data_IF_194842776216
#
_entry.id   IF_194842776216
#
_cell.length_a   1.000
_cell.length_b   1.000
_cell.length_c   1.000
_cell.angle_alpha   90.00
_cell.angle_beta   90.00
_cell.angle_gamma   90.00
#
_symmetry.space_group_name_H-M   'P 1'
#
loop_
_entity.id
_entity.type
_entity.pdbx_description
1 polymer ?
#
# COMPACT_ATOMS: atom_id res chain seq x y z
N UNK A 1 -4.40 38.81 14.59
CA UNK A 1 -5.52 38.20 13.91
C UNK A 1 -5.57 37.23 13.89
N UNK A 2 -6.89 36.38 13.54
CA UNK A 2 -6.46 34.64 13.38
C UNK A 2 -7.95 34.45 12.06
N UNK A 3 -7.04 34.12 11.55
CA UNK A 3 -8.51 33.45 10.19
C UNK A 3 -7.51 32.01 10.26
N UNK A 4 -8.99 31.31 10.87
CA UNK A 4 -8.83 29.45 10.45
C UNK A 4 -10.40 29.59 9.64
N UNK A 5 -9.53 28.49 8.59
CA UNK A 5 -10.85 28.14 8.21
C UNK A 5 -11.93 27.53 8.46
N UNK A 6 -12.93 27.51 7.91
CA UNK A 6 -14.35 27.29 8.85
C UNK A 6 -15.01 25.66 8.74
N UNK A 7 -13.97 25.03 8.41
CA UNK A 7 -14.07 23.44 8.34
C UNK A 7 -13.22 23.18 9.90
N UNK A 8 -12.25 24.11 10.23
CA UNK A 8 -12.04 24.20 11.53
C UNK A 8 -13.16 24.51 12.92
N UNK A 9 -14.44 25.14 12.78
CA UNK A 9 -14.89 25.40 13.25
C UNK A 9 -16.18 23.98 14.07
N UNK A 10 -16.00 23.35 12.77
CA UNK A 10 -17.15 22.38 12.97
C UNK A 10 -16.39 21.23 14.38
N UNK A 11 -15.37 21.27 13.44
CA UNK A 11 -14.71 20.28 14.38
C UNK A 11 -14.83 20.65 15.99
N UNK A 12 -14.23 21.89 16.01
CA UNK A 12 -13.65 22.54 17.18
C UNK A 12 -15.40 22.88 18.30
N UNK A 13 -16.50 23.01 17.40
CA UNK A 13 -17.86 22.86 18.34
C UNK A 13 -17.81 21.20 18.99
N UNK A 14 -18.15 20.13 17.64
CA UNK A 14 -18.01 19.01 18.58
C UNK A 14 -16.71 18.61 19.52
N UNK A 15 -15.67 18.73 19.27
CA UNK A 15 -14.57 18.67 20.72
C UNK A 15 -14.90 19.60 22.23
N UNK A 16 -15.55 20.55 22.07
CA UNK A 16 -16.08 21.46 22.94
C UNK A 16 -16.60 21.02 23.57
N UNK A 17 -17.83 20.78 23.00
CA UNK A 17 -19.41 20.11 23.54
C UNK A 17 -19.32 18.72 24.29
N UNK A 18 -17.91 17.88 23.39
CA UNK A 18 -17.60 16.88 24.67
C UNK A 18 -17.00 17.14 26.06
N UNK A 19 -16.54 18.17 25.71
CA UNK A 19 -15.87 18.38 27.02
C UNK A 19 -16.40 19.53 28.17
N UNK A 20 -17.76 19.94 27.53
CA UNK A 20 -18.66 20.40 28.67
C UNK A 20 -19.56 19.62 29.89
N UNK A 21 -19.11 18.46 29.25
CA UNK A 21 -20.46 17.95 29.88
C UNK A 21 -20.10 16.34 30.75
N UNK A 22 -18.76 15.92 30.43
CA UNK A 22 -17.61 14.65 31.17
C UNK A 22 -17.72 15.15 32.62
N UNK A 23 -17.95 13.84 33.56
CA UNK A 23 -17.47 13.85 34.80
C UNK A 23 -15.85 14.05 34.79
N UNK A 24 -15.09 14.75 35.43
CA UNK A 24 -13.97 14.81 36.42
C UNK A 24 -13.47 13.83 36.80
N UNK A 25 -11.80 13.46 36.67
CA UNK A 25 -11.36 12.53 37.38
C UNK A 25 -10.40 13.19 38.40
N UNK A 26 -9.54 12.90 39.06
CA UNK A 26 -8.63 13.41 40.03
C UNK A 26 -7.03 12.98 40.07
N UNK A 27 -6.05 13.62 39.14
CA UNK A 27 -5.00 12.49 39.20
C UNK A 27 -3.74 13.26 39.90
N UNK A 28 -3.18 12.61 40.68
CA UNK A 28 -1.53 12.97 41.06
C UNK A 28 -0.50 12.53 39.96
N UNK A 29 0.63 13.71 40.23
CA UNK A 29 2.02 14.08 39.71
C UNK A 29 2.99 12.88 40.68
N UNK A 30 4.34 12.49 40.62
CA UNK A 30 4.87 12.47 41.22
C UNK A 30 5.21 12.89 42.97
N UNK A 31 5.21 14.07 42.59
CA UNK A 31 5.25 14.81 43.72
C UNK A 31 4.17 15.18 44.22
N UNK A 32 2.91 14.55 44.12
CA UNK A 32 1.85 14.66 44.80
C UNK A 32 0.75 15.97 44.64
N UNK A 33 1.15 16.67 43.14
CA UNK A 33 0.18 17.83 43.08
C UNK A 33 -0.58 17.38 42.19
N UNK A 34 -2.17 17.79 42.27
CA UNK A 34 -3.19 17.32 41.68
C UNK A 34 -3.60 17.91 40.55
N UNK A 35 -4.54 16.64 39.54
CA UNK A 35 -4.47 17.88 37.95
C UNK A 35 -6.04 17.01 37.96
N UNK A 36 -6.96 17.89 37.57
CA UNK A 36 -7.97 17.63 37.23
C UNK A 36 -8.31 17.15 35.53
N UNK A 37 -8.74 16.00 35.14
CA UNK A 37 -8.83 15.39 33.61
C UNK A 37 -10.43 15.07 33.30
N UNK A 38 -10.59 15.44 32.09
CA UNK A 38 -11.89 14.27 31.30
C UNK A 38 -12.06 13.08 32.12
N UNK A 39 -12.81 12.36 32.69
CA UNK A 39 -13.37 11.14 32.95
C UNK A 39 -12.76 9.90 31.32
N UNK A 40 -12.03 8.72 31.67
CA UNK A 40 -11.66 8.12 30.37
C UNK A 40 -10.46 8.63 30.19
N UNK A 41 -9.88 9.74 30.47
CA UNK A 41 -8.91 10.54 29.83
C UNK A 41 -7.56 9.71 30.14
N UNK A 42 -6.90 8.99 29.38
CA UNK A 42 -5.24 8.20 29.06
C UNK A 42 -4.16 8.57 29.78
N UNK A 43 -3.18 7.98 30.19
CA UNK A 43 -1.90 8.24 30.40
C UNK A 43 -1.29 9.31 29.43
N UNK A 44 -1.36 9.17 28.06
CA UNK A 44 -0.75 10.08 27.02
C UNK A 44 -1.65 11.28 27.42
N UNK A 45 -3.19 11.37 27.35
CA UNK A 45 -3.78 12.54 27.75
C UNK A 45 -3.62 13.64 29.17
N UNK A 46 -2.87 12.32 29.93
CA UNK A 46 -1.80 13.38 31.13
C UNK A 46 -0.76 14.24 31.04
N UNK A 47 -0.10 13.22 30.03
CA UNK A 47 1.71 13.89 29.59
C UNK A 47 1.05 15.14 28.69
N UNK A 48 0.36 15.39 27.81
CA UNK A 48 -0.33 16.27 27.16
C UNK A 48 -0.87 17.24 28.30
N UNK A 49 -1.41 16.95 28.96
CA UNK A 49 -2.32 17.95 30.18
C UNK A 49 -0.85 19.00 30.55
N UNK A 50 -0.10 17.74 31.28
CA UNK A 50 1.31 18.74 31.84
C UNK A 50 1.99 19.35 30.63
N UNK A 51 2.71 18.86 29.62
CA UNK A 51 3.41 19.60 28.95
C UNK A 51 3.09 18.91 27.36
N UNK A 52 2.99 19.79 26.61
CA UNK A 52 3.40 19.50 25.07
C UNK A 52 4.46 18.68 24.72
N UNK A 53 5.67 19.02 25.06
CA UNK A 53 6.73 18.33 25.05
C UNK A 53 7.36 16.21 25.69
N UNK A 54 6.48 16.68 26.72
CA UNK A 54 5.93 15.72 27.74
C UNK A 54 5.44 14.61 26.99
N UNK A 55 4.27 14.88 26.45
CA UNK A 55 3.48 14.35 25.62
C UNK A 55 4.03 13.55 24.16
N UNK A 56 4.78 14.39 23.26
CA UNK A 56 5.31 14.54 22.43
C UNK A 56 6.49 13.43 22.45
N UNK A 57 7.16 13.65 23.34
CA UNK A 57 8.20 12.44 23.68
C UNK A 57 8.05 11.02 24.54
N UNK A 58 6.57 10.81 25.20
CA UNK A 58 5.96 9.91 25.52
C UNK A 58 6.27 8.51 25.21
N UNK A 59 6.63 7.58 26.11
CA UNK A 59 7.23 6.36 25.49
C UNK A 59 6.11 5.66 26.52
N UNK A 60 5.21 5.68 27.36
CA UNK A 60 4.62 5.11 28.45
C UNK A 60 4.42 6.26 29.64
N UNK A 61 3.72 4.96 30.87
CA UNK A 61 3.48 5.46 32.20
C UNK A 61 3.76 4.52 33.19
N UNK A 62 4.03 4.90 34.50
CA UNK A 62 3.79 4.02 35.78
C UNK A 62 2.15 4.66 36.21
N UNK A 63 1.46 3.44 36.60
CA UNK A 63 0.72 4.26 37.62
C UNK A 63 0.45 3.73 38.86
N UNK A 64 0.64 4.17 39.75
CA UNK A 64 0.80 3.93 41.07
C UNK A 64 1.93 2.86 41.57
N UNK A 65 3.01 3.07 40.73
CA UNK A 65 4.11 2.75 40.55
C UNK A 65 4.54 1.24 39.71
N UNK A 66 3.46 1.01 38.46
CA UNK A 66 3.14 -0.17 38.10
C UNK A 66 3.39 0.39 36.85
N UNK A 67 4.38 -0.34 35.61
CA UNK A 67 4.04 -0.29 34.35
C UNK A 67 2.92 -0.43 33.42
N UNK A 68 2.31 0.67 32.78
CA UNK A 68 1.43 1.08 31.98
C UNK A 68 1.37 1.23 30.38
N UNK A 69 0.77 1.15 29.59
CA UNK A 69 0.63 1.43 27.84
C UNK A 69 0.54 2.95 28.09
N UNK A 70 0.31 3.61 26.66
CA UNK A 70 -0.03 4.70 26.32
C UNK A 70 -1.63 5.23 26.53
N UNK A 71 -2.22 4.35 26.39
CA UNK A 71 -3.79 4.15 26.13
C UNK A 71 -4.20 3.60 27.33
N UNK A 72 -3.89 3.30 28.84
CA UNK A 72 -3.96 3.13 29.93
C UNK A 72 -4.94 4.05 30.28
N UNK A 73 -6.56 3.74 30.54
CA UNK A 73 -7.57 4.64 30.77
C UNK A 73 -7.33 5.31 32.89
N UNK A 74 -7.07 6.26 32.79
CA UNK A 74 -6.64 6.57 34.22
C UNK A 74 -7.79 6.49 34.87
N UNK A 75 -7.76 6.50 36.23
CA UNK A 75 -8.66 6.53 37.11
C UNK A 75 -8.88 7.91 38.47
N UNK A 76 -9.83 8.05 39.05
CA UNK A 76 -9.53 9.17 40.23
C UNK A 76 -8.65 8.68 41.03
N UNK A 77 -7.66 9.32 41.52
CA UNK A 77 -6.51 8.72 42.70
C UNK A 77 -5.59 8.13 42.26
N UNK A 78 -5.28 7.97 40.93
CA UNK A 78 -4.07 7.62 40.48
C UNK A 78 -2.85 8.41 40.79
N UNK A 79 -1.90 7.88 41.05
CA UNK A 79 -0.85 8.65 40.52
C UNK A 79 0.14 7.97 39.92
N UNK A 80 0.52 9.13 38.96
CA UNK A 80 0.98 8.71 37.32
C UNK A 80 2.73 9.50 37.29
N UNK A 81 3.39 8.48 36.77
CA UNK A 81 5.33 9.28 36.25
C UNK A 81 5.30 8.70 35.29
N UNK A 82 4.82 9.79 34.18
CA UNK A 82 5.35 9.92 32.44
C UNK A 82 6.88 9.19 32.29
N UNK A 83 7.09 8.34 31.62
CA UNK A 83 8.05 7.84 30.83
C UNK A 83 8.50 8.42 28.91
N UNK A 84 10.04 9.24 29.09
CA UNK A 84 9.86 9.72 27.76
C UNK A 84 11.22 9.21 27.48
N UNK A 85 11.26 9.79 26.32
CA UNK A 85 12.92 9.15 25.12
C UNK A 85 13.12 10.64 23.75
N UNK A 86 14.14 10.71 23.81
CA UNK A 86 14.55 11.85 22.89
C UNK A 86 14.35 11.35 21.60
N UNK A 87 13.88 10.27 20.97
CA UNK A 87 13.79 9.65 20.09
C UNK A 87 12.72 9.36 20.04
N UNK A 88 11.45 9.60 20.58
CA UNK A 88 10.15 9.37 20.41
C UNK A 88 9.42 10.94 19.87
N UNK A 89 8.65 10.18 18.89
CA UNK A 89 7.73 11.24 18.05
C UNK A 89 6.55 10.80 18.36
N UNK A 90 5.13 11.64 18.27
CA UNK A 90 3.92 11.57 18.06
C UNK A 90 3.85 10.81 16.87
N UNK A 91 2.52 10.28 16.83
CA UNK A 91 2.17 9.07 15.67
C UNK A 91 0.51 9.35 15.51
N UNK A 92 0.01 9.44 14.20
CA UNK A 92 -1.22 9.41 13.94
C UNK A 92 -2.00 8.35 14.63
N UNK A 93 -1.34 6.71 15.01
CA UNK A 93 -2.20 5.90 15.93
C UNK A 93 -2.31 6.56 17.47
N UNK A 94 -1.94 7.49 17.73
CA UNK A 94 -2.51 8.05 18.90
C UNK A 94 -3.73 8.94 18.90
N UNK A 95 -4.04 9.47 18.05
CA UNK A 95 -5.22 9.61 17.55
C UNK A 95 -6.73 9.09 18.33
N UNK A 96 -6.74 7.65 18.12
CA UNK A 96 -7.44 6.69 18.63
C UNK A 96 -8.08 6.26 19.82
N UNK A 97 -7.10 6.69 20.70
CA UNK A 97 -7.53 6.45 22.27
C UNK A 97 -7.13 8.05 23.06
N UNK A 98 -6.52 8.67 22.59
CA UNK A 98 -6.30 10.13 23.19
C UNK A 98 -8.19 10.97 23.60
N UNK A 99 -8.64 11.04 24.67
CA UNK A 99 -9.98 11.70 24.83
C UNK A 99 -9.83 13.24 24.72
N UNK A 100 -8.95 13.83 25.16
CA UNK A 100 -8.86 15.52 25.33
C UNK A 100 -8.35 15.86 23.75
N UNK A 101 -9.27 17.33 23.51
CA UNK A 101 -9.15 18.34 22.36
C UNK A 101 -7.70 18.96 22.41
N UNK A 102 -7.22 19.20 23.67
CA UNK A 102 -5.52 19.27 24.10
C UNK A 102 -4.39 18.52 23.15
N UNK A 103 -4.79 17.08 23.51
CA UNK A 103 -3.62 15.73 23.16
C UNK A 103 -3.94 16.07 21.18
N UNK A 104 -5.54 15.82 21.14
CA UNK A 104 -5.61 15.47 19.73
C UNK A 104 -4.88 16.35 18.93
N UNK A 105 -5.48 17.73 19.74
CA UNK A 105 -4.76 19.13 18.55
C UNK A 105 -3.12 19.61 17.65
N UNK A 106 -2.47 18.90 19.45
CA UNK A 106 -1.11 18.80 19.58
C UNK A 106 -0.01 17.73 18.83
N UNK A 107 -0.85 17.08 18.78
CA UNK A 107 -0.69 15.27 18.24
C UNK A 107 -0.80 15.61 17.00
N UNK A 108 -1.91 16.28 15.78
CA UNK A 108 -2.78 16.49 14.66
C UNK A 108 -1.20 17.41 14.12
N UNK A 109 -1.21 18.60 15.16
CA UNK A 109 0.14 19.39 14.71
C UNK A 109 1.27 18.81 14.67
N UNK A 110 1.79 18.21 15.45
CA UNK A 110 3.11 17.59 15.36
C UNK A 110 3.48 16.73 14.35
N UNK A 111 2.41 15.71 13.71
CA UNK A 111 2.33 14.72 12.62
C UNK A 111 2.28 15.44 11.24
N UNK A 112 1.26 16.25 11.40
CA UNK A 112 1.45 17.56 10.22
C UNK A 112 2.82 17.74 9.55
N UNK A 113 3.75 18.96 10.96
CA UNK A 113 4.87 19.00 10.93
C UNK A 113 5.92 18.34 10.87
N UNK A 114 5.91 17.10 11.08
CA UNK A 114 6.52 16.24 10.88
C UNK A 114 6.93 15.72 9.13
N UNK A 115 5.45 15.41 9.29
CA UNK A 115 5.09 15.28 7.35
C UNK A 115 6.11 16.20 6.48
N UNK A 116 5.69 17.83 6.74
CA UNK A 116 6.45 18.84 6.44
C UNK A 116 7.61 18.72 6.10
N UNK A 117 8.12 18.97 7.65
CA UNK A 117 9.89 18.32 7.31
C UNK A 117 10.47 17.36 6.32
N UNK A 118 9.19 16.17 6.31
CA UNK A 118 10.05 15.22 5.39
C UNK A 118 9.74 15.37 4.01
N UNK A 119 8.74 15.93 3.64
CA UNK A 119 9.13 16.42 2.18
C UNK A 119 10.01 17.47 1.73
N UNK A 120 9.55 18.23 3.03
CA UNK A 120 11.22 19.25 2.29
C UNK A 120 12.25 18.81 2.32
N UNK A 121 12.92 17.52 2.92
CA UNK A 121 13.73 16.60 3.17
C UNK A 121 13.91 15.96 1.82
N UNK A 122 13.00 15.54 1.24
CA UNK A 122 12.39 14.53 -0.26
C UNK A 122 12.80 15.72 -1.01
N UNK A 123 12.24 16.70 -1.12
CA UNK A 123 12.21 17.91 -2.71
C UNK A 123 13.75 18.22 -2.36
N UNK A 124 14.75 18.66 -1.20
CA UNK A 124 15.76 18.68 -1.30
C UNK A 124 17.27 17.58 -1.51
N UNK A 125 16.30 16.29 -1.17
CA UNK A 125 17.58 15.33 -1.80
C UNK A 125 17.51 15.30 -3.25
N UNK A 126 15.96 15.13 -4.01
CA UNK A 126 15.69 15.24 -5.75
C UNK A 126 16.25 16.70 -6.31
N UNK A 127 16.45 17.50 -5.67
CA UNK A 127 16.89 18.50 -6.35
C UNK A 127 18.41 18.42 -6.00
N UNK A 128 19.05 17.81 -5.51
CA UNK A 128 20.52 17.54 -5.53
C UNK A 128 20.94 16.23 -6.38
N UNK A 129 19.94 15.30 -7.32
CA UNK A 129 19.85 14.10 -8.03
C UNK A 129 19.79 14.71 -9.15
N UNK A 130 19.27 15.82 -9.65
CA UNK A 130 18.67 16.69 -10.74
C UNK A 130 20.38 17.32 -11.03
N UNK A 131 20.64 18.04 -10.17
CA UNK A 131 21.92 19.01 -10.35
C UNK A 131 23.00 17.56 -10.21
N UNK A 132 23.03 16.47 -9.86
CA UNK A 132 24.17 15.53 -10.15
C UNK A 132 24.34 14.99 -11.26
N UNK A 133 22.97 15.37 -11.83
CA UNK A 133 22.78 14.73 -13.67
C UNK A 133 23.19 15.82 -14.38
N UNK A 134 23.44 17.38 -14.29
CA UNK A 134 23.29 18.12 -14.96
C UNK A 134 22.28 19.05 -15.05
N UNK A 135 20.83 18.46 -14.86
CA UNK A 135 19.80 19.17 -14.80
C UNK A 135 19.12 19.90 -14.18
N UNK A 136 18.20 21.10 -14.18
CA UNK A 136 17.16 21.81 -13.52
C UNK A 136 16.07 20.76 -13.15
N UNK A 137 15.27 21.29 -12.13
CA UNK A 137 13.90 20.73 -11.70
C UNK A 137 12.99 21.88 -11.59
N UNK A 138 12.30 22.03 -12.64
CA UNK A 138 10.88 23.04 -12.39
C UNK A 138 10.00 22.39 -12.69
N UNK A 139 8.45 23.29 -12.40
CA UNK A 139 7.44 22.26 -12.42
C UNK A 139 7.04 21.64 -13.53
N UNK A 140 7.72 22.26 -14.42
CA UNK A 140 7.58 21.02 -15.89
C UNK A 140 8.18 19.97 -15.41
N UNK A 141 9.16 20.00 -15.93
CA UNK A 141 10.21 18.91 -15.20
C UNK A 141 9.66 17.80 -14.13
N UNK A 142 9.58 18.33 -12.96
CA UNK A 142 8.48 17.39 -11.59
C UNK A 142 7.59 16.57 -12.79
N UNK A 143 6.51 17.14 -13.33
CA UNK A 143 5.67 16.33 -13.91
C UNK A 143 5.45 15.86 -14.84
N UNK A 144 6.71 16.02 -15.85
CA UNK A 144 6.88 15.27 -16.33
C UNK A 144 7.70 13.98 -15.79
N UNK A 145 8.09 14.10 -14.41
CA UNK A 145 9.02 13.03 -13.67
C UNK A 145 8.43 12.13 -13.04
N UNK A 146 7.15 13.09 -12.44
CA UNK A 146 6.01 12.33 -12.05
C UNK A 146 5.23 11.11 -12.92
N UNK A 147 5.10 11.84 -14.22
CA UNK A 147 4.62 10.65 -14.66
C UNK A 147 5.36 9.60 -15.32
N UNK A 148 6.49 9.62 -15.79
CA UNK A 148 7.81 8.71 -15.93
C UNK A 148 7.92 7.93 -14.78
N UNK A 149 8.23 8.15 -13.15
CA UNK A 149 7.40 7.00 -12.37
C UNK A 149 6.83 6.89 -11.33
N UNK A 150 5.68 7.40 -12.42
CA UNK A 150 4.36 6.15 -11.94
C UNK A 150 3.45 6.93 -11.21
N UNK A 151 4.07 8.09 -10.51
CA UNK A 151 3.47 8.65 -9.00
C UNK A 151 2.35 9.19 -9.35
N UNK A 152 1.25 9.62 -8.11
CA UNK A 152 -0.04 10.27 -8.60
C UNK A 152 0.05 11.73 -8.02
N UNK A 153 1.10 12.40 -6.95
CA UNK A 153 1.41 13.56 -6.60
C UNK A 153 2.95 13.76 -6.36
N UNK A 154 2.89 15.12 -6.04
CA UNK A 154 4.02 16.16 -5.71
C UNK A 154 4.58 15.14 -4.26
N UNK A 155 3.15 15.11 -3.67
CA UNK A 155 3.90 14.56 -2.17
C UNK A 155 4.13 13.32 -2.11
N UNK A 156 3.58 12.34 -3.04
CA UNK A 156 4.23 11.27 -3.03
C UNK A 156 5.36 11.30 -3.27
N UNK A 157 6.27 11.38 -4.43
CA UNK A 157 7.10 11.43 -4.82
C UNK A 157 8.31 12.15 -4.21
N UNK A 158 8.27 13.61 -3.07
CA UNK A 158 8.79 13.93 -2.20
C UNK A 158 8.70 12.95 -0.76
N UNK A 159 7.94 11.77 -0.41
CA UNK A 159 7.85 10.95 0.61
C UNK A 159 8.45 9.80 -0.02
N UNK A 160 8.49 9.28 -1.05
CA UNK A 160 9.32 8.21 -1.45
C UNK A 160 10.87 8.61 -1.72
N UNK A 161 11.58 9.99 -2.17
CA UNK A 161 12.69 10.60 -2.41
C UNK A 161 13.22 10.84 -0.93
N UNK A 162 12.24 10.86 0.12
CA UNK A 162 12.66 11.32 1.34
C UNK A 162 13.11 9.96 2.03
N UNK A 163 12.14 8.39 1.98
CA UNK A 163 12.44 7.28 2.02
C UNK A 163 13.85 6.68 1.54
N UNK A 164 14.87 7.44 0.43
CA UNK A 164 15.48 6.87 -0.85
C UNK A 164 15.06 5.97 -1.24
N UNK A 165 13.78 5.36 -1.71
CA UNK A 165 13.56 4.64 -2.72
C UNK A 165 13.95 5.02 -4.31
N UNK A 166 13.88 6.58 -4.61
CA UNK A 166 14.30 7.19 -5.69
C UNK A 166 15.84 7.15 -5.76
N UNK A 167 16.20 6.70 -6.94
CA UNK A 167 18.14 6.51 -7.15
C UNK A 167 18.83 7.80 -8.34
N UNK A 168 19.39 7.90 -8.25
CA UNK A 168 19.90 9.07 -9.27
C UNK A 168 20.16 8.14 -10.83
N UNK A 169 20.15 7.03 -10.56
CA UNK A 169 20.07 6.23 -11.79
C UNK A 169 19.10 6.48 -12.44
N UNK A 170 17.58 6.64 -12.04
CA UNK A 170 16.34 6.55 -12.29
C UNK A 170 15.95 8.27 -12.96
N UNK A 171 16.82 9.65 -12.32
CA UNK A 171 16.87 10.89 -12.97
C UNK A 171 17.72 10.40 -14.01
N UNK A 172 18.95 9.98 -13.65
CA UNK A 172 19.60 10.06 -15.24
C UNK A 172 19.18 9.64 -16.46
N UNK A 173 18.39 8.18 -16.10
CA UNK A 173 17.76 7.85 -17.28
C UNK A 173 16.41 8.55 -17.72
N UNK A 174 16.06 9.29 -16.79
CA UNK A 174 14.96 10.21 -17.11
C UNK A 174 15.57 11.50 -18.31
N UNK A 175 16.44 12.12 -17.30
CA UNK A 175 17.24 12.96 -18.15
C UNK A 175 17.44 12.74 -19.46
N UNK A 176 18.29 11.55 -19.98
CA UNK A 176 18.48 11.21 -20.71
C UNK A 176 17.92 10.81 -22.14
N UNK A 177 16.47 10.01 -21.20
CA UNK A 177 15.39 10.46 -23.13
C UNK A 177 14.92 11.68 -22.90
N UNK A 178 14.71 12.53 -21.80
CA UNK A 178 14.46 13.96 -22.28
C UNK A 178 15.29 14.80 -23.21
N UNK A 179 16.53 14.67 -22.90
CA UNK A 179 17.52 15.09 -23.98
C UNK A 179 17.46 14.75 -25.42
N UNK A 180 17.28 13.14 -25.70
CA UNK A 180 16.80 12.56 -26.48
C UNK A 180 15.44 13.20 -27.46
N UNK A 181 15.34 13.93 -27.66
CA UNK A 181 13.42 14.53 -27.81
C UNK A 181 13.21 14.30 -29.12
N UNK A 182 13.35 12.99 -29.81
CA UNK A 182 12.27 12.68 -30.71
C UNK A 182 10.80 11.93 -30.14
N UNK A 183 10.46 12.17 -28.76
CA UNK A 183 9.59 11.57 -27.42
C UNK A 183 8.12 11.53 -28.36
N UNK A 184 7.98 13.16 -28.80
CA UNK A 184 6.79 13.40 -29.58
C UNK A 184 6.39 12.36 -30.40
N UNK A 185 7.14 11.55 -31.29
CA UNK A 185 6.70 10.48 -32.00
C UNK A 185 5.86 8.71 -31.48
N UNK A 186 6.55 8.86 -30.72
CA UNK A 186 5.57 7.68 -29.12
C UNK A 186 4.92 7.66 -28.93
N UNK A 187 4.18 9.04 -29.08
CA UNK A 187 2.64 9.40 -28.68
C UNK A 187 1.55 9.59 -29.08
N UNK A 188 1.60 9.53 -30.74
CA UNK A 188 1.03 9.73 -32.09
C UNK A 188 0.76 8.75 -33.10
N UNK A 189 0.28 7.06 -32.52
CA UNK A 189 -0.99 6.92 -33.50
C UNK A 189 -1.42 5.15 -33.21
N UNK A 190 -2.58 5.53 -32.67
CA UNK A 190 -3.19 3.83 -33.55
C UNK A 190 -2.92 3.41 -34.62
N UNK A 191 -3.20 1.90 -34.64
CA UNK A 191 -3.34 0.98 -35.72
C UNK A 191 -3.95 0.09 -35.81
N UNK A 192 -5.12 0.61 -37.11
CA UNK A 192 -6.35 -0.97 -36.84
C UNK A 192 -7.25 -0.65 -38.15
N UNK A 193 -7.21 -2.33 -39.21
CA UNK A 193 -8.05 -2.30 -40.22
C UNK A 193 -6.47 -2.37 -41.48
N UNK A 194 -6.73 -2.76 -41.96
CA UNK A 194 -7.26 -4.48 -42.33
C UNK A 194 -7.53 -4.67 -43.40
N UNK A 195 -7.62 -6.24 -44.45
CA UNK A 195 -7.66 -7.18 -45.08
C UNK A 195 -5.98 -7.18 -46.00
N UNK A 196 -6.42 -8.41 -46.61
CA UNK A 196 -7.22 -9.66 -46.64
C UNK A 196 -6.03 -11.43 -47.15
N UNK A 197 -6.91 -12.24 -46.91
CA UNK A 197 -6.69 -13.66 -47.24
C UNK A 197 -5.62 -14.30 -46.97
N UNK A 198 -5.51 -15.86 -46.76
CA UNK A 198 -6.39 -16.53 -46.88
C UNK A 198 -5.84 -18.12 -46.38
N UNK A 199 -6.30 -19.51 -46.27
CA UNK A 199 -7.27 -19.88 -45.14
C UNK A 199 -6.62 -20.96 -44.38
N UNK A 200 -7.51 -21.93 -44.06
CA UNK A 200 -7.26 -23.21 -43.01
C UNK A 200 -6.13 -23.43 -42.16
N UNK A 201 -6.54 -24.05 -41.14
CA UNK A 201 -7.65 -24.42 -40.19
C UNK A 201 -7.16 -24.93 -38.92
N UNK A 202 -7.68 -25.15 -37.86
CA UNK A 202 -8.86 -25.94 -37.07
C UNK A 202 -10.21 -25.42 -35.87
N UNK A 203 -10.79 -26.22 -36.03
CA UNK A 203 -11.84 -26.58 -34.92
C UNK A 203 -11.95 -25.68 -33.53
N UNK A 204 -12.29 -25.20 -33.16
CA UNK A 204 -13.42 -25.00 -32.33
C UNK A 204 -13.96 -25.87 -31.23
N UNK A 205 -14.63 -24.78 -30.27
CA UNK A 205 -15.33 -25.57 -29.38
C UNK A 205 -16.24 -24.53 -28.96
N UNK A 206 -17.25 -24.35 -29.36
CA UNK A 206 -18.97 -23.83 -29.13
C UNK A 206 -19.08 -23.42 -27.42
N UNK A 207 -19.69 -22.41 -27.24
CA UNK A 207 -20.47 -22.08 -26.53
C UNK A 207 -21.58 -20.74 -26.04
N UNK A 208 -22.99 -21.04 -26.36
CA UNK A 208 -23.59 -19.94 -26.13
C UNK A 208 -23.72 -18.50 -26.07
N UNK A 209 -24.97 -17.81 -26.89
CA UNK A 209 -24.71 -16.16 -26.97
C UNK A 209 -24.87 -15.73 -25.59
N UNK A 210 -24.00 -14.99 -25.46
CA UNK A 210 -24.00 -13.83 -24.72
C UNK A 210 -24.11 -12.21 -25.30
N UNK A 211 -24.87 -12.42 -26.40
CA UNK A 211 -24.66 -11.25 -27.24
C UNK A 211 -25.44 -9.80 -26.30
N UNK A 212 -26.36 -9.83 -25.68
CA UNK A 212 -27.39 -9.17 -24.77
C UNK A 212 -26.77 -8.62 -22.97
N UNK A 213 -25.74 -8.91 -23.01
CA UNK A 213 -24.92 -8.33 -22.48
C UNK A 213 -23.89 -7.35 -21.95
N UNK A 214 -24.18 -6.21 -22.00
CA UNK A 214 -22.99 -4.85 -21.59
C UNK A 214 -21.92 -5.51 -21.01
N UNK A 215 -20.94 -5.23 -21.59
CA UNK A 215 -19.54 -5.27 -21.09
C UNK A 215 -18.89 -3.73 -20.32
N UNK A 216 -18.78 -4.36 -19.43
CA UNK A 216 -18.14 -3.08 -17.87
C UNK A 216 -16.58 -3.28 -18.27
N UNK A 217 -16.18 -2.04 -19.24
CA UNK A 217 -14.82 -1.75 -19.20
C UNK A 217 -14.10 -0.83 -17.69
N UNK A 218 -13.18 -1.61 -16.88
CA UNK A 218 -12.78 -0.65 -16.39
C UNK A 218 -11.99 0.37 -16.30
N UNK A 219 -12.45 1.84 -16.71
CA UNK A 219 -11.76 2.38 -16.14
C UNK A 219 -11.34 3.65 -15.06
N UNK A 220 -9.73 3.98 -14.66
CA UNK A 220 -9.99 4.73 -13.48
C UNK A 220 -11.08 5.67 -13.29
N UNK A 221 -11.96 6.00 -14.27
CA UNK A 221 -12.46 7.05 -14.42
C UNK A 221 -14.50 6.50 -14.26
N UNK A 222 -14.65 4.93 -14.49
CA UNK A 222 -15.63 4.70 -14.17
C UNK A 222 -16.46 4.95 -12.50
N UNK A 223 -17.61 5.10 -12.60
CA UNK A 223 -18.16 5.74 -11.13
C UNK A 223 -18.76 4.16 -10.57
N UNK A 224 -17.86 3.20 -10.22
CA UNK A 224 -18.10 2.02 -10.13
C UNK A 224 -16.77 1.53 -9.01
N UNK A 225 -16.30 1.11 -7.85
CA UNK A 225 -15.53 0.52 -6.91
C UNK A 225 -15.20 -0.68 -7.29
N UNK A 226 -14.32 -1.10 -7.01
CA UNK A 226 -13.45 -2.18 -7.57
C UNK A 226 -12.37 -2.91 -6.43
N UNK A 227 -12.97 -4.28 -5.83
CA UNK A 227 -12.30 -4.72 -4.81
C UNK A 227 -11.81 -6.33 -5.69
N UNK A 228 -10.71 -6.66 -5.10
CA UNK A 228 -9.79 -7.55 -5.78
C UNK A 228 -9.98 -9.07 -4.96
N UNK A 229 -10.90 -9.89 -4.94
CA UNK A 229 -11.40 -11.04 -4.45
C UNK A 229 -10.16 -11.95 -3.88
N UNK A 230 -10.08 -11.41 -2.28
CA UNK A 230 -9.24 -12.63 -1.30
C UNK A 230 -8.87 -13.63 -1.77
N UNK A 231 -9.99 -14.46 -1.92
CA UNK A 231 -10.34 -15.98 -2.24
C UNK A 231 -9.64 -16.31 -3.80
N UNK A 232 -8.87 -16.03 -4.71
CA UNK A 232 -8.26 -16.33 -5.57
C UNK A 232 -6.96 -14.96 -5.97
N UNK A 233 -7.24 -14.18 -5.67
CA UNK A 233 -6.07 -12.84 -6.16
C UNK A 233 -6.12 -12.90 -7.78
N UNK A 234 -6.70 -12.60 -8.56
CA UNK A 234 -7.00 -12.01 -9.79
C UNK A 234 -6.02 -11.38 -9.93
N UNK A 235 -4.89 -11.19 -10.61
CA UNK A 235 -4.07 -10.26 -12.01
C UNK A 235 -4.30 -10.09 -12.88
N UNK A 236 -3.98 -8.83 -13.65
CA UNK A 236 -4.22 -8.40 -15.17
C UNK A 236 -3.60 -9.55 -16.10
N UNK A 237 -4.27 -10.37 -17.00
CA UNK A 237 -4.52 -11.53 -17.58
C UNK A 237 -4.96 -12.48 -17.27
N UNK A 238 -5.57 -12.52 -16.02
CA UNK A 238 -6.16 -13.65 -15.28
C UNK A 238 -7.76 -13.85 -16.34
N UNK A 239 -8.64 -14.65 -16.99
CA UNK A 239 -9.71 -14.60 -16.77
C UNK A 239 -10.45 -14.15 -15.47
N UNK A 240 -11.31 -12.96 -15.53
CA UNK A 240 -11.98 -12.80 -14.81
C UNK A 240 -13.20 -11.92 -14.67
N UNK A 241 -14.36 -12.49 -13.71
CA UNK A 241 -15.60 -11.77 -13.84
C UNK A 241 -15.79 -11.23 -12.28
N UNK A 242 -16.78 -10.31 -12.58
CA UNK A 242 -17.27 -9.53 -11.08
C UNK A 242 -18.42 -9.49 -10.92
N UNK A 243 -18.55 -9.54 -9.55
CA UNK A 243 -19.65 -9.72 -8.74
C UNK A 243 -20.16 -8.50 -8.32
N UNK A 244 -21.42 -7.95 -8.56
CA UNK A 244 -22.30 -6.76 -8.30
C UNK A 244 -22.28 -6.55 -6.50
N UNK A 245 -21.67 -6.52 -5.78
CA UNK A 245 -21.63 -6.51 -4.11
C UNK A 245 -22.70 -5.74 -3.70
N UNK A 246 -22.95 -4.25 -4.11
CA UNK A 246 -23.56 -2.92 -3.96
C UNK A 246 -23.61 -2.68 -5.21
N UNK A 247 -24.71 -1.90 -5.15
CA UNK A 247 -24.67 -0.63 -6.31
C UNK A 247 -23.46 0.01 -6.92
N UNK A 248 -22.53 0.14 -5.95
CA UNK A 248 -21.38 0.91 -6.81
C UNK A 248 -20.24 0.12 -6.62
N UNK A 249 -20.15 -0.95 -6.25
CA UNK A 249 -19.14 -1.82 -5.56
C UNK A 249 -19.20 -3.22 -6.55
N UNK A 250 -18.12 -3.37 -6.68
CA UNK A 250 -18.04 -4.57 -7.52
C UNK A 250 -16.73 -5.78 -7.30
N UNK A 251 -16.95 -6.81 -6.55
CA UNK A 251 -15.77 -7.55 -6.31
C UNK A 251 -15.06 -8.73 -7.79
N UNK A 252 -14.10 -8.79 -7.83
CA UNK A 252 -13.20 -9.27 -8.86
C UNK A 252 -12.96 -10.49 -8.55
N UNK A 253 -13.44 -11.73 -9.15
CA UNK A 253 -12.89 -12.95 -8.55
C UNK A 253 -12.25 -13.53 -10.04
N UNK A 254 -11.36 -14.66 -9.90
CA UNK A 254 -11.26 -14.80 -11.61
C UNK A 254 -12.08 -16.17 -12.01
N UNK A 255 -12.89 -16.42 -13.56
CA UNK A 255 -13.23 -16.97 -13.89
C UNK A 255 -13.76 -18.29 -13.31
N UNK A 256 -13.17 -19.23 -12.90
CA UNK A 256 -13.06 -20.43 -12.50
C UNK A 256 -13.09 -20.66 -11.01
N UNK A 257 -13.20 -19.16 -10.54
CA UNK A 257 -13.05 -19.06 -8.70
C UNK A 257 -14.29 -20.25 -8.09
N UNK A 258 -14.37 -21.11 -7.15
CA UNK A 258 -15.08 -21.86 -6.80
C UNK A 258 -15.74 -20.86 -6.13
N UNK A 259 -15.60 -20.15 -5.44
CA UNK A 259 -16.47 -18.99 -4.94
C UNK A 259 -17.61 -18.35 -5.82
N UNK A 260 -17.18 -17.87 -6.99
CA UNK A 260 -17.52 -17.27 -7.96
C UNK A 260 -18.51 -18.01 -8.69
N UNK A 261 -17.97 -19.24 -8.74
CA UNK A 261 -19.62 -20.17 -9.20
C UNK A 261 -20.74 -20.30 -8.66
N UNK A 262 -20.08 -20.16 -7.04
CA UNK A 262 -21.41 -20.48 -6.01
C UNK A 262 -21.87 -19.31 -6.23
N UNK A 263 -21.20 -17.76 -5.88
CA UNK A 263 -22.16 -16.56 -6.36
C UNK A 263 -23.18 -16.56 -7.87
N UNK A 264 -22.57 -17.10 -9.20
CA UNK A 264 -23.22 -17.13 -10.52
C UNK A 264 -24.27 -17.89 -10.27
N UNK A 265 -24.28 -19.28 -9.56
CA UNK A 265 -25.36 -20.28 -8.94
C UNK A 265 -26.93 -19.17 -8.48
N UNK A 266 -26.22 -18.48 -7.76
CA UNK A 266 -27.24 -17.94 -6.55
C UNK A 266 -28.22 -16.40 -7.29
N UNK A 267 -27.17 -16.03 -8.09
CA UNK A 267 -26.89 -14.39 -7.80
C UNK A 267 -26.44 -13.78 -9.63
N UNK A 268 -26.85 -14.76 -10.79
CA UNK A 268 -26.30 -14.70 -11.86
C UNK A 268 -26.49 -13.11 -12.42
N UNK A 269 -27.74 -12.50 -12.16
CA UNK A 269 -27.81 -11.28 -12.52
C UNK A 269 -26.95 -10.42 -12.07
N UNK A 270 -26.23 -10.35 -10.98
CA UNK A 270 -25.45 -9.94 -10.40
C UNK A 270 -23.97 -9.66 -11.32
N UNK A 271 -23.66 -11.06 -11.79
CA UNK A 271 -22.40 -11.15 -12.37
C UNK A 271 -22.20 -10.08 -13.47
N UNK A 272 -21.14 -9.56 -13.94
CA UNK A 272 -20.92 -9.07 -14.98
C UNK A 272 -19.47 -9.66 -15.86
N UNK A 273 -19.49 -9.31 -16.94
CA UNK A 273 -18.13 -9.74 -17.49
C UNK A 273 -17.58 -8.37 -17.63
N UNK A 274 -15.97 -8.45 -17.23
CA UNK A 274 -14.84 -7.70 -16.74
C UNK A 274 -13.96 -7.84 -17.71
N UNK A 275 -13.14 -6.74 -18.03
CA UNK A 275 -11.57 -6.94 -18.73
C UNK A 275 -11.11 -6.09 -18.06
N UNK A 276 -9.37 -6.62 -17.80
CA UNK A 276 -8.83 -6.15 -17.26
C UNK A 276 -8.25 -4.92 -18.55
N UNK A 277 -7.40 -3.54 -18.02
CA UNK A 277 -7.51 -2.36 -19.25
C UNK A 277 -5.80 -2.41 -18.69
N UNK A 278 -4.64 -2.70 -19.55
CA UNK A 278 -3.62 -3.13 -19.49
C UNK A 278 -2.42 -1.50 -19.31
N UNK A 279 -3.50 -0.78 -19.08
CA UNK A 279 -2.61 1.12 -19.37
C UNK A 279 -1.37 1.09 -18.40
N UNK A 280 -1.66 0.54 -17.07
CA UNK A 280 -1.02 0.91 -16.22
C UNK A 280 0.16 -0.26 -15.32
N UNK A 281 1.44 0.32 -15.34
CA UNK A 281 2.10 -0.78 -14.31
C UNK A 281 1.99 -0.77 -13.00
N UNK A 282 0.88 -1.25 -12.33
CA UNK A 282 0.19 -2.03 -11.28
C UNK A 282 0.95 -3.28 -10.71
N UNK A 283 1.94 -3.40 -9.78
CA UNK A 283 2.27 -4.46 -9.43
C UNK A 283 1.30 -5.10 -8.22
N UNK A 284 1.42 -6.51 -8.77
CA UNK A 284 -0.08 -7.26 -7.69
C UNK A 284 1.31 -8.55 -6.71
N UNK A 285 1.13 -8.52 -5.61
CA UNK A 285 1.63 -9.02 -4.51
C UNK A 285 0.71 -10.89 -5.44
N UNK A 286 1.51 -12.02 -5.41
CA UNK A 286 0.93 -13.40 -6.09
C UNK A 286 2.15 -14.17 -5.69
N UNK A 287 1.46 -15.96 -5.43
CA UNK A 287 2.75 -16.01 -4.94
C UNK A 287 3.52 -17.76 -6.11
N UNK A 288 4.40 -18.13 -5.40
CA UNK A 288 4.75 -19.26 -6.49
C UNK A 288 5.23 -20.37 -5.71
N UNK A 289 4.60 -21.50 -5.87
CA UNK A 289 4.92 -22.87 -4.69
C UNK A 289 5.91 -23.66 -5.45
N UNK A 290 6.99 -24.49 -5.09
CA UNK A 290 7.94 -25.12 -5.67
C UNK A 290 8.45 -26.41 -5.17
N UNK A 291 8.61 -27.29 -5.75
CA UNK A 291 8.58 -28.46 -5.28
C UNK A 291 10.20 -29.57 -6.13
N UNK A 292 11.41 -30.00 -5.44
CA UNK A 292 12.56 -30.47 -6.03
C UNK A 292 12.78 -31.16 -4.69
N UNK A 293 14.23 -31.48 -5.59
CA UNK A 293 15.04 -32.33 -4.81
C UNK A 293 16.13 -31.19 -4.65
N UNK A 294 16.31 -31.29 -2.77
CA UNK A 294 17.49 -30.96 -2.24
C UNK A 294 18.59 -30.48 -2.78
N UNK A 295 19.11 -29.60 -2.92
CA UNK A 295 21.06 -29.46 -3.61
C UNK A 295 20.91 -28.33 -3.31
N UNK A 296 22.70 -28.01 -2.90
CA UNK A 296 23.66 -26.84 -2.28
C UNK A 296 23.30 -25.90 -3.35
N UNK A 297 22.86 -25.00 -2.48
CA UNK A 297 22.59 -23.57 -3.58
C UNK A 297 21.46 -23.54 -3.82
N UNK A 298 20.54 -24.06 -3.95
CA UNK A 298 19.25 -24.15 -4.72
C UNK A 298 18.20 -23.01 -3.79
N UNK A 299 18.25 -22.16 -3.15
CA UNK A 299 17.84 -20.70 -2.54
C UNK A 299 18.71 -20.01 -3.26
N UNK A 300 20.11 -19.88 -3.38
CA UNK A 300 20.32 -19.00 -4.37
C UNK A 300 20.01 -19.07 -5.65
N UNK A 301 20.40 -19.88 -6.93
CA UNK A 301 19.92 -20.25 -7.64
C UNK A 301 18.23 -19.72 -8.33
N UNK A 302 17.13 -20.17 -7.33
CA UNK A 302 16.30 -19.55 -7.35
C UNK A 302 15.92 -18.35 -7.32
N UNK A 303 16.66 -17.72 -5.84
CA UNK A 303 16.72 -16.33 -5.93
C UNK A 303 17.02 -15.95 -6.91
N UNK A 304 17.87 -15.73 -7.59
CA UNK A 304 18.71 -15.15 -8.93
C UNK A 304 17.95 -14.95 -9.62
N UNK A 305 17.17 -16.18 -10.17
CA UNK A 305 16.36 -16.48 -11.59
C UNK A 305 15.10 -15.51 -11.26
N UNK A 306 14.89 -15.07 -10.43
CA UNK A 306 13.86 -14.05 -9.90
C UNK A 306 14.36 -12.83 -10.25
N UNK A 307 15.43 -12.80 -8.79
CA UNK A 307 15.76 -10.89 -8.54
C UNK A 307 16.25 -10.35 -9.93
N UNK A 308 17.54 -11.09 -10.63
CA UNK A 308 18.68 -10.69 -11.80
C UNK A 308 17.93 -10.72 -12.87
N UNK A 309 17.57 -12.53 -13.20
CA UNK A 309 16.93 -12.82 -14.79
C UNK A 309 15.83 -12.33 -14.84
N UNK A 310 14.70 -11.45 -14.07
CA UNK A 310 13.49 -10.96 -14.55
C UNK A 310 13.48 -9.50 -13.60
N UNK A 311 14.26 -9.09 -12.90
CA UNK A 311 14.09 -7.97 -11.72
C UNK A 311 12.51 -7.98 -10.79
N UNK A 312 12.20 -8.79 -10.46
CA UNK A 312 10.87 -9.27 -9.45
C UNK A 312 11.21 -8.92 -8.52
N UNK A 313 10.46 -8.50 -7.66
CA UNK A 313 10.71 -7.85 -6.08
C UNK A 313 9.95 -9.19 -5.44
N UNK A 314 10.99 -10.14 -4.26
CA UNK A 314 10.28 -11.05 -3.47
C UNK A 314 10.15 -10.31 -2.70
N UNK A 315 8.71 -10.48 -1.76
CA UNK A 315 7.96 -10.50 -0.72
C UNK A 315 8.25 -10.98 0.20
N UNK A 316 8.18 -12.32 0.36
CA UNK A 316 8.70 -13.05 1.07
C UNK A 316 9.10 -14.54 0.05
N UNK A 317 10.36 -15.42 1.07
CA UNK A 317 10.56 -16.57 0.52
C UNK A 317 10.68 -17.73 1.50
N UNK A 318 9.87 -18.88 1.10
CA UNK A 318 10.08 -20.08 2.15
C UNK A 318 10.21 -21.28 1.63
N UNK A 319 11.20 -21.62 2.67
CA UNK A 319 11.64 -23.07 2.08
C UNK A 319 11.90 -24.55 3.09
N UNK A 320 11.28 -25.27 3.22
CA UNK A 320 11.33 -26.53 3.92
C UNK A 320 11.76 -27.45 3.35
N UNK A 321 13.19 -28.01 3.93
CA UNK A 321 13.92 -29.46 3.35
C UNK A 321 13.67 -30.69 3.91
N UNK A 322 13.19 -31.61 3.80
CA UNK A 322 12.89 -32.84 4.48
C UNK A 322 13.89 -33.79 4.27
N UNK A 323 14.99 -33.66 5.23
CA UNK A 323 15.80 -34.34 5.10
C UNK A 323 15.86 -36.18 4.93
N UNK A 324 14.64 -36.65 5.69
CA UNK A 324 14.66 -38.10 5.45
C UNK A 324 13.85 -38.06 4.00
N UNK A 325 13.81 -37.71 2.79
CA UNK A 325 13.71 -37.51 1.58
C UNK A 325 14.64 -37.23 0.27
N UNK A 326 15.54 -36.07 0.85
CA UNK A 326 16.35 -35.12 0.08
C UNK A 326 15.84 -34.13 -0.54
N UNK A 327 14.39 -33.61 -0.54
CA UNK A 327 13.01 -32.95 -0.97
C UNK A 327 12.99 -31.94 -0.30
N UNK A 328 12.59 -30.87 -1.24
CA UNK A 328 11.91 -29.50 -0.47
C UNK A 328 10.73 -28.86 -1.20
N UNK A 329 10.55 -28.50 -0.53
CA UNK A 329 8.92 -27.56 -0.65
C UNK A 329 9.23 -26.07 -0.34
N UNK A 330 8.89 -24.99 -1.39
CA UNK A 330 8.96 -23.65 -1.01
C UNK A 330 8.11 -22.97 -1.28
N UNK A 331 7.71 -21.61 -1.18
CA UNK A 331 6.89 -20.76 -1.45
C UNK A 331 7.25 -19.68 -1.62
N UNK A 332 7.50 -18.68 -2.75
CA UNK A 332 7.98 -17.29 -3.02
C UNK A 332 6.66 -16.49 -2.96
N UNK A 333 6.84 -15.17 -2.12
CA UNK A 333 5.77 -14.53 -2.42
C UNK A 333 6.75 -12.92 -3.21
N UNK A 334 6.03 -13.24 -4.22
CA UNK A 334 6.29 -12.08 -5.08
C UNK A 334 5.31 -10.53 -5.49
N UNK A 335 6.17 -9.57 -6.28
CA UNK A 335 5.26 -8.55 -7.04
C UNK A 335 5.35 -8.58 -8.38
N UNK A 336 4.35 -9.11 -9.55
CA UNK A 336 4.52 -9.16 -10.83
C UNK A 336 3.42 -8.03 -11.71
N UNK A 337 3.89 -7.68 -12.32
CA UNK A 337 3.11 -6.96 -12.93
C UNK A 337 1.70 -7.13 -14.07
N UNK A 338 1.82 -8.60 -14.10
CA UNK A 338 1.21 -9.17 -15.05
C UNK A 338 1.15 -10.81 -15.35
N UNK A 339 0.47 -11.76 -15.82
CA UNK A 339 0.19 -13.09 -15.80
C UNK A 339 1.51 -13.60 -17.09
N UNK A 340 1.89 -12.67 -17.76
CA UNK A 340 3.29 -13.31 -18.59
C UNK A 340 4.56 -13.30 -18.09
N UNK A 341 4.84 -12.51 -17.44
CA UNK A 341 5.37 -11.97 -16.53
C UNK A 341 6.13 -13.01 -15.71
N UNK A 342 4.71 -13.62 -14.77
CA UNK A 342 4.82 -14.98 -13.90
C UNK A 342 5.05 -16.03 -14.47
N UNK A 343 4.57 -16.68 -15.75
CA UNK A 343 4.78 -17.54 -16.33
C UNK A 343 6.04 -17.68 -17.06
N UNK A 344 6.72 -16.81 -17.45
CA UNK A 344 8.00 -16.61 -18.00
C UNK A 344 8.66 -16.77 -16.49
N UNK A 345 8.45 -16.29 -15.15
CA UNK A 345 8.96 -16.28 -14.24
C UNK A 345 8.97 -18.20 -13.67
N UNK A 346 7.76 -18.49 -13.76
CA UNK A 346 7.54 -19.85 -13.54
C UNK A 346 8.22 -21.26 -14.80
N UNK A 347 8.47 -20.70 -15.72
CA UNK A 347 9.22 -21.48 -16.91
C UNK A 347 10.45 -21.64 -16.66
N UNK A 348 10.67 -20.35 -16.61
CA UNK A 348 12.42 -20.21 -15.56
C UNK A 348 12.59 -21.24 -14.34
N UNK A 349 12.17 -20.64 -13.01
CA UNK A 349 12.53 -21.61 -12.09
C UNK A 349 12.02 -23.35 -12.77
N UNK A 350 11.39 -23.63 -13.28
CA UNK A 350 11.19 -24.97 -13.80
C UNK A 350 12.74 -25.43 -14.24
N UNK A 351 13.37 -24.77 -15.04
CA UNK A 351 14.73 -25.00 -15.65
C UNK A 351 16.05 -24.80 -14.39
N UNK A 352 15.66 -24.54 -13.21
CA UNK A 352 17.08 -24.42 -12.24
C UNK A 352 17.32 -26.16 -11.88
N UNK A 353 18.13 -26.53 -11.54
CA UNK A 353 18.37 -28.04 -11.32
C UNK A 353 18.20 -28.22 -9.91
N UNK A 354 17.40 -29.35 -9.70
CA UNK A 354 16.61 -29.64 -8.86
C UNK A 354 15.53 -29.55 -8.45
N UNK A 355 14.64 -28.48 -9.32
CA UNK A 355 13.22 -28.03 -9.48
C UNK A 355 12.66 -29.07 -10.29
N UNK A 356 11.06 -29.50 -9.65
CA UNK A 356 10.56 -30.87 -10.09
C UNK A 356 9.37 -30.14 -10.85
N UNK A 357 9.19 -29.49 -9.65
CA UNK A 357 7.54 -28.49 -10.04
C UNK A 357 8.14 -26.92 -9.50
N UNK A 358 7.05 -26.26 -10.74
CA UNK A 358 6.87 -24.64 -9.67
C UNK A 358 5.07 -24.31 -10.91
N UNK A 359 4.35 -23.35 -9.92
CA UNK A 359 2.83 -23.53 -10.28
C UNK A 359 2.92 -21.99 -9.27
N UNK A 360 1.79 -21.15 -9.87
CA UNK A 360 1.06 -20.30 -9.44
C UNK A 360 0.26 -20.70 -7.84
N UNK A 361 0.15 -20.12 -7.15
CA UNK A 361 -0.16 -20.58 -5.77
C UNK A 361 -1.90 -19.55 -6.28
N UNK A 362 -2.92 -21.52 -5.97
CA UNK A 362 -3.80 -21.05 -5.68
C UNK A 362 -4.45 -21.07 -4.39
N UNK A 363 -4.97 -19.94 -3.60
CA UNK A 363 -6.19 -19.79 -2.87
C UNK A 363 -7.15 -20.89 -3.07
#
# INVERSE_FOLDING_TARGET
MLQRSESNALDFLDDFKLTLFTDEIFVYTPKGEMRNLPKNSTALDFAYHIHTDLGNKCIGAKVNHKLVSLNHGLKSGDQIEILTSERQNPKEEWLDFVITAKAKSQIKQAVKEDKKKLLLRGRNILERMFTQVKAEIDDKTLKEFIKYTGMNSETELFLEAAKGKIEVKTVKSFVTLKERSGWLNYLRKPFVRGKSGSPDDAKSVQNSDLSNLKTIELYTNSSIEYKIAECCNPIPGDAVIGFVSSETSLEIHRANCPSAIRLNSRYGERMKKVKWNAANNITFKTGVQIYGIDKQGIVSDVSRVVSEELNLNISAFHLESTSASGTFEGTILLYVNDTENLEKLISKIKKVDGVRKAYRIRQ
#
